data_IF_724439258072
#
_entry.id   IF_724439258072
#
_cell.length_a   1.000
_cell.length_b   1.000
_cell.length_c   1.000
_cell.angle_alpha   90.00
_cell.angle_beta   90.00
_cell.angle_gamma   90.00
#
_symmetry.space_group_name_H-M   'P 1'
#
loop_
_entity.id
_entity.type
_entity.pdbx_description
1 polymer ?
#
# COMPACT_ATOMS: atom_id res chain seq x y z
N UNK A 1 2.57 53.27 -8.64
CA UNK A 1 2.59 51.39 -9.39
C UNK A 1 3.41 50.39 -9.10
N UNK A 2 4.30 50.47 -8.15
CA UNK A 2 5.26 49.67 -7.88
C UNK A 2 5.34 48.91 -6.81
N UNK A 3 4.46 48.89 -5.77
CA UNK A 3 4.61 47.79 -4.49
C UNK A 3 3.32 47.07 -4.27
N UNK A 4 2.50 46.84 -5.19
CA UNK A 4 1.40 45.79 -4.93
C UNK A 4 1.26 44.71 -6.02
N UNK A 5 2.14 44.70 -6.60
CA UNK A 5 3.01 43.47 -7.61
C UNK A 5 3.48 42.32 -7.03
N UNK A 6 3.97 42.40 -5.97
CA UNK A 6 4.99 41.48 -5.28
C UNK A 6 4.28 40.64 -4.20
N UNK A 7 3.24 40.78 -4.04
CA UNK A 7 2.10 40.12 -3.04
C UNK A 7 1.32 38.83 -3.73
N UNK A 8 1.13 39.01 -4.88
CA UNK A 8 0.24 37.67 -5.66
C UNK A 8 0.97 36.99 -6.12
N UNK A 9 2.36 37.03 -5.86
CA UNK A 9 2.94 35.95 -6.45
C UNK A 9 3.69 34.75 -5.05
N UNK A 10 3.29 35.04 -3.94
CA UNK A 10 3.39 34.18 -2.76
C UNK A 10 2.01 33.19 -2.54
N UNK A 11 1.01 33.76 -3.12
CA UNK A 11 -0.21 32.99 -2.83
C UNK A 11 -0.11 31.48 -3.46
N UNK A 12 0.28 31.52 -4.60
CA UNK A 12 0.59 30.39 -5.83
C UNK A 12 1.44 28.96 -5.35
N UNK A 13 2.31 29.85 -4.43
CA UNK A 13 3.32 28.61 -3.94
C UNK A 13 2.56 27.78 -2.68
N UNK A 14 1.82 28.46 -2.14
CA UNK A 14 0.91 27.50 -1.23
C UNK A 14 -0.03 26.07 -0.99
N UNK A 15 -0.21 25.89 -2.44
CA UNK A 15 -1.40 25.44 -2.79
C UNK A 15 -0.81 24.01 -3.27
N UNK A 16 0.60 23.88 -3.37
CA UNK A 16 1.27 22.42 -3.86
C UNK A 16 1.47 21.67 -3.00
N UNK A 17 1.06 21.66 -1.48
CA UNK A 17 1.84 20.89 -0.30
C UNK A 17 0.69 20.00 0.23
N UNK A 18 -0.47 19.97 -0.18
CA UNK A 18 -2.05 19.13 0.53
C UNK A 18 -2.16 18.41 -0.37
N UNK A 19 -1.40 17.32 -1.07
CA UNK A 19 -1.47 16.00 -1.49
C UNK A 19 -1.31 15.29 -0.66
N UNK A 20 -2.65 15.01 -0.10
CA UNK A 20 -2.68 13.93 0.77
C UNK A 20 -1.95 12.27 0.32
N UNK A 21 -1.06 12.15 0.77
CA UNK A 21 -0.21 10.39 0.46
C UNK A 21 -1.32 9.53 0.91
N UNK A 22 -2.46 9.30 -0.11
CA UNK A 22 -2.36 7.63 -0.42
C UNK A 22 -1.47 6.54 -0.19
N UNK A 23 -1.43 6.67 1.06
CA UNK A 23 -0.89 4.87 1.26
C UNK A 23 -1.70 4.43 1.19
N UNK A 24 -1.11 2.97 0.09
CA UNK A 24 -1.65 1.84 -0.27
C UNK A 24 -1.86 0.83 0.85
N UNK A 25 -3.42 1.00 0.67
CA UNK A 25 -3.33 -0.09 2.18
C UNK A 25 -2.94 -1.44 2.24
N UNK A 26 -2.01 -1.88 3.15
CA UNK A 26 -1.49 -2.94 2.89
C UNK A 26 -2.24 -4.46 3.98
N UNK A 27 -2.23 -5.87 2.84
CA UNK A 27 -3.12 -6.74 4.11
C UNK A 27 -2.17 -7.82 3.58
N UNK A 28 -2.25 -8.35 5.19
CA UNK A 28 -1.41 -9.48 5.61
C UNK A 28 -1.87 -11.02 5.70
N UNK A 29 -1.70 -11.82 4.98
CA UNK A 29 -2.19 -13.23 4.56
C UNK A 29 -1.12 -13.84 5.13
N UNK A 30 -1.67 -14.77 6.53
CA UNK A 30 -0.66 -16.06 7.37
C UNK A 30 -1.17 -17.17 6.75
N UNK A 31 -0.23 -17.78 6.05
CA UNK A 31 -0.40 -19.37 5.97
C UNK A 31 0.58 -20.55 6.74
N UNK A 32 -0.12 -21.51 7.35
CA UNK A 32 0.46 -22.83 7.90
C UNK A 32 1.48 -22.77 7.37
N UNK A 33 1.65 -23.30 6.09
CA UNK A 33 2.98 -23.36 4.82
C UNK A 33 2.36 -23.17 3.44
N UNK A 34 4.12 -22.74 2.97
CA UNK A 34 4.00 -22.93 1.36
C UNK A 34 4.16 -23.82 0.50
N UNK A 35 4.45 -25.45 1.29
CA UNK A 35 4.99 -26.39 0.55
C UNK A 35 3.70 -27.10 -0.16
N UNK A 36 2.72 -26.84 0.24
CA UNK A 36 1.60 -27.42 -0.54
C UNK A 36 0.92 -26.90 -1.54
N UNK A 37 0.69 -27.05 -2.80
CA UNK A 37 -0.02 -26.37 -3.61
C UNK A 37 -1.28 -25.72 -3.56
N UNK A 38 -2.25 -26.33 -2.27
CA UNK A 38 -3.21 -25.63 -2.29
C UNK A 38 -2.74 -23.83 -1.77
N UNK A 39 -1.74 -23.95 -0.75
CA UNK A 39 -1.59 -22.86 -0.31
C UNK A 39 -0.62 -21.73 -1.19
N UNK A 40 -0.37 -22.85 -1.76
CA UNK A 40 0.40 -21.90 -2.88
C UNK A 40 -0.84 -20.88 -3.88
N UNK A 41 -1.67 -21.86 -4.70
CA UNK A 41 -2.89 -21.43 -5.61
C UNK A 41 -3.40 -20.31 -4.99
N UNK A 42 -3.89 -20.93 -3.27
CA UNK A 42 -4.61 -19.68 -2.42
C UNK A 42 -3.64 -18.19 -2.57
N UNK A 43 -2.38 -18.22 -2.33
CA UNK A 43 -1.84 -17.29 -2.47
C UNK A 43 -1.55 -16.53 -3.78
N UNK A 44 -1.51 -17.24 -5.01
CA UNK A 44 -1.39 -16.38 -5.99
C UNK A 44 -2.97 -16.20 -6.68
N UNK A 45 -4.54 -16.61 -6.06
CA UNK A 45 -5.44 -16.05 -5.86
C UNK A 45 -5.81 -14.46 -5.52
N UNK A 46 -5.26 -15.33 -3.99
CA UNK A 46 -5.47 -13.35 -3.45
C UNK A 46 -4.20 -12.56 -3.87
N UNK A 47 -2.90 -12.59 -3.88
CA UNK A 47 -2.10 -11.45 -4.70
C UNK A 47 -2.87 -11.04 -6.18
N UNK A 48 -3.20 -12.05 -7.21
CA UNK A 48 -3.94 -11.33 -8.19
C UNK A 48 -5.41 -10.35 -7.81
N UNK A 49 -5.97 -11.02 -6.50
CA UNK A 49 -7.34 -10.35 -6.32
C UNK A 49 -6.58 -8.76 -5.79
N UNK A 50 -5.45 -8.84 -4.76
CA UNK A 50 -5.37 -7.55 -4.38
C UNK A 50 -4.68 -6.54 -5.46
N UNK A 51 -3.78 -7.50 -6.51
CA UNK A 51 -3.48 -6.41 -7.91
C UNK A 51 -4.47 -5.73 -8.47
N UNK A 52 -5.80 -6.13 -8.54
CA UNK A 52 -6.83 -5.89 -8.91
C UNK A 52 -7.90 -4.76 -8.70
N UNK A 53 -7.14 -4.78 -7.46
CA UNK A 53 -7.97 -4.07 -6.19
C UNK A 53 -7.18 -2.92 -5.50
N UNK A 54 -5.86 -2.97 -6.26
CA UNK A 54 -5.18 -1.76 -5.27
C UNK A 54 -4.45 -2.34 -4.02
N UNK A 55 -4.31 -3.12 -3.75
CA UNK A 55 -3.87 -3.34 -2.13
C UNK A 55 -2.95 -4.14 -2.62
N UNK A 56 -1.34 -4.05 -1.52
CA UNK A 56 -0.46 -4.44 -1.04
C UNK A 56 -0.50 -5.51 -0.27
N UNK A 57 -0.28 -7.15 -0.96
CA UNK A 57 -0.66 -8.06 0.04
C UNK A 57 0.78 -8.36 0.12
N UNK A 58 0.68 -9.17 1.56
CA UNK A 58 2.12 -9.21 2.46
C UNK A 58 1.88 -10.89 2.72
N UNK A 59 2.65 -11.81 2.27
CA UNK A 59 2.04 -13.41 2.63
C UNK A 59 3.27 -14.30 3.76
N UNK A 60 3.01 -14.50 4.75
CA UNK A 60 3.81 -14.68 5.56
C UNK A 60 3.59 -16.23 5.68
N UNK A 61 4.61 -17.09 6.01
CA UNK A 61 4.89 -18.51 6.13
C UNK A 61 5.00 -19.11 7.45
N UNK A 62 4.40 -19.37 7.87
CA UNK A 62 4.79 -20.14 9.69
C UNK A 62 5.08 -21.86 9.78
N UNK A 63 5.64 -22.21 8.31
CA UNK A 63 6.00 -23.21 8.48
C UNK A 63 5.76 -24.11 9.39
N UNK A 64 4.69 -24.62 9.64
CA UNK A 64 3.99 -24.98 10.80
C UNK A 64 4.37 -25.36 12.10
N UNK A 65 4.77 -23.78 12.58
CA UNK A 65 5.49 -23.68 13.53
C UNK A 65 4.36 -22.86 14.33
N UNK A 66 3.36 -22.27 15.51
CA UNK A 66 2.31 -21.73 15.86
C UNK A 66 3.12 -20.52 16.59
N UNK A 67 4.79 -20.41 16.33
CA UNK A 67 5.15 -19.15 17.49
C UNK A 67 5.56 -18.43 16.21
N UNK A 68 4.91 -18.49 15.00
CA UNK A 68 5.22 -17.67 13.53
C UNK A 68 3.63 -17.79 12.82
N UNK A 69 2.65 -17.89 13.94
CA UNK A 69 1.26 -17.92 12.99
C UNK A 69 1.03 -16.50 14.09
#
# INVERSE_FOLDING_TARGET
>A
MKKLTALTSAVLLGLAVSGSASAQDTIALAVSTLDNPFFVTLKDGAQKKADELGYKLVVLDSQNDPAKE
#
